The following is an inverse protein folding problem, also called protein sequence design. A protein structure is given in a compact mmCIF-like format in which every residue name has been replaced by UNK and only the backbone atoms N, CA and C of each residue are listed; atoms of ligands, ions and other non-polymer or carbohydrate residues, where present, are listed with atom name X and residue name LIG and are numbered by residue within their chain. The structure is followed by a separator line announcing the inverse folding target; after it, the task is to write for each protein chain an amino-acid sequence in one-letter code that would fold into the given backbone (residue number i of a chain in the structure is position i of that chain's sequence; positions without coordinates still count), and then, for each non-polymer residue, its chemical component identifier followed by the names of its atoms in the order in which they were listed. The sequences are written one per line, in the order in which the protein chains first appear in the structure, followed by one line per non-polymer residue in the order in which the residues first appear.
data_IF_876631940857
#
_entry.id   IF_876631940857
#
_cell.length_a   1.000
_cell.length_b   1.000
_cell.length_c   1.000
_cell.angle_alpha   90.00
_cell.angle_beta   90.00
_cell.angle_gamma   90.00
#
_symmetry.space_group_name_H-M   'P 1'
#
loop_
_entity.id
_entity.type
_entity.pdbx_description
1 polymer ?
#
# COMPACT_ATOMS: atom_id res chain seq x y z
N UNK A 1 -0.79 7.44 -26.54
CA UNK A 1 -2.13 6.49 -26.33
C UNK A 1 -1.18 5.78 -24.93
N UNK A 2 -0.32 5.60 -24.87
CA UNK A 2 -0.20 4.28 -23.45
C UNK A 2 0.54 4.73 -22.01
N UNK A 3 0.52 5.99 -21.74
CA UNK A 3 0.98 6.39 -20.46
C UNK A 3 -0.23 6.36 -19.58
N UNK A 4 -1.24 6.32 -20.00
CA UNK A 4 -2.59 6.61 -19.23
C UNK A 4 -3.10 5.03 -19.02
N UNK A 5 -3.25 4.22 -20.06
CA UNK A 5 -3.17 2.93 -19.67
C UNK A 5 -2.66 2.23 -18.38
N UNK A 6 -1.06 2.37 -18.93
CA UNK A 6 -0.01 2.54 -18.04
C UNK A 6 -0.02 2.66 -16.54
N UNK A 7 -0.36 4.12 -16.14
CA UNK A 7 -0.40 4.32 -14.95
C UNK A 7 -1.78 3.66 -14.45
N UNK A 8 -2.90 3.38 -15.08
CA UNK A 8 -4.71 2.85 -14.61
C UNK A 8 -4.01 1.50 -14.52
N UNK A 9 -3.30 0.88 -14.85
CA UNK A 9 -2.61 -0.56 -14.61
C UNK A 9 -2.00 -0.45 -13.10
N UNK A 10 -1.09 0.21 -12.88
CA UNK A 10 -0.31 0.63 -11.86
C UNK A 10 -1.16 0.50 -10.78
N UNK A 11 -2.23 1.72 -10.48
CA UNK A 11 -3.22 2.40 -9.71
C UNK A 11 -3.81 0.67 -9.26
N UNK A 12 -4.64 -0.13 -10.18
CA UNK A 12 -5.12 -0.53 -9.73
C UNK A 12 -4.60 -2.15 -8.97
N UNK A 13 -3.33 -2.36 -10.10
CA UNK A 13 -2.49 -3.73 -8.66
C UNK A 13 -2.32 -2.94 -7.52
N UNK A 14 -1.98 -1.80 -7.00
CA UNK A 14 -1.59 -0.91 -5.89
C UNK A 14 -3.09 -1.61 -5.16
N UNK A 15 -4.16 -0.99 -5.34
CA UNK A 15 -5.14 -1.06 -4.77
C UNK A 15 -5.64 -2.54 -4.48
N UNK A 16 -5.77 -3.51 -5.40
CA UNK A 16 -5.94 -4.96 -5.48
C UNK A 16 -4.91 -5.29 -4.22
N UNK A 17 -3.75 -5.20 -4.36
CA UNK A 17 -2.81 -5.58 -3.34
C UNK A 17 -3.06 -5.42 -2.06
N UNK A 18 -3.84 -3.76 -1.79
CA UNK A 18 -4.22 -3.39 -0.56
C UNK A 18 -5.53 -4.09 0.36
N UNK A 19 -6.33 -4.25 -0.92
CA UNK A 19 -7.79 -4.79 -0.60
C UNK A 19 -7.61 -6.39 -0.05
N UNK A 20 -6.79 -6.92 -0.23
CA UNK A 20 -6.88 -8.31 -0.59
C UNK A 20 -5.71 -9.26 0.19
N UNK A 21 -4.34 -8.78 0.29
CA UNK A 21 -3.51 -8.94 1.30
C UNK A 21 -3.55 -8.15 2.98
N UNK A 22 -3.25 -9.07 3.82
CA UNK A 22 -3.15 -8.68 5.23
C UNK A 22 -1.91 -8.26 5.20
N UNK A 23 -1.79 -6.68 5.66
CA UNK A 23 -0.89 -5.91 5.39
C UNK A 23 -0.50 -4.84 6.20
N UNK A 24 0.73 -5.32 6.99
CA UNK A 24 0.83 -4.75 8.31
C UNK A 24 2.21 -3.98 8.41
N UNK A 25 2.42 -2.33 9.29
CA UNK A 25 3.63 -1.98 8.92
C UNK A 25 3.93 -1.80 9.95
N UNK A 26 5.10 -1.82 10.95
CA UNK A 26 5.88 -1.49 12.04
C UNK A 26 6.39 -0.43 11.58
N UNK A 27 6.20 0.83 12.64
CA UNK A 27 6.92 2.30 12.72
C UNK A 27 7.52 1.84 14.32
N UNK A 28 9.21 2.70 14.02
CA UNK A 28 9.72 2.41 15.34
C UNK A 28 10.31 3.83 15.23
N UNK A 29 9.65 4.40 16.36
CA UNK A 29 9.91 5.90 16.91
C UNK A 29 11.06 5.75 18.17
N UNK A 30 11.83 7.25 18.86
CA UNK A 30 12.33 7.08 19.93
C UNK A 30 11.39 6.65 21.08
N UNK A 31 10.37 6.79 21.16
CA UNK A 31 10.04 6.45 22.25
C UNK A 31 9.34 5.50 22.49
N UNK A 32 9.15 4.26 21.62
CA UNK A 32 8.48 3.21 21.70
C UNK A 32 8.31 2.66 19.75
N UNK A 33 7.95 1.31 19.29
CA UNK A 33 7.23 1.34 18.27
C UNK A 33 5.51 0.82 18.17
N UNK A 34 4.84 1.16 16.89
CA UNK A 34 3.77 1.25 16.94
C UNK A 34 3.33 -0.06 15.56
N UNK A 35 2.35 -1.05 15.72
CA UNK A 35 2.00 -1.30 14.28
C UNK A 35 0.66 -1.01 14.00
N UNK A 36 0.66 -0.17 12.36
CA UNK A 36 -0.13 0.53 11.72
C UNK A 36 -0.72 -0.24 10.78
N UNK A 37 -2.32 -0.45 10.82
CA UNK A 37 -3.27 -1.45 10.01
C UNK A 37 -3.08 -0.85 8.36
N UNK A 38 -2.46 -1.23 7.31
CA UNK A 38 -3.11 -0.32 6.01
C UNK A 38 -5.20 -0.68 5.92
N UNK A 39 -5.54 1.14 5.77
CA UNK A 39 -6.65 0.83 5.09
C UNK A 39 -6.83 0.26 3.58
#
# INVERSE_FOLDING_TARGET
AHRQEGFAACQYAIDRFKQTIPTQKRETYHDGSIWVEGE
#
